data_IF_689897796118
#
_entry.id   IF_689897796118
#
_cell.length_a   1.000
_cell.length_b   1.000
_cell.length_c   1.000
_cell.angle_alpha   90.00
_cell.angle_beta   90.00
_cell.angle_gamma   90.00
#
_symmetry.space_group_name_H-M   'P 1'
#
loop_
_entity.id
_entity.type
_entity.pdbx_description
1 polymer ?
#
# COMPACT_ATOMS: atom_id res chain seq x y z
N UNK A 1 6.08 2.13 28.79
CA UNK A 1 5.03 0.99 29.61
C UNK A 1 3.62 1.56 28.94
N UNK A 2 3.27 3.21 28.57
CA UNK A 2 2.08 3.38 28.06
C UNK A 2 1.80 2.77 26.76
N UNK A 3 2.54 2.81 25.97
CA UNK A 3 2.22 1.69 24.18
C UNK A 3 1.70 0.40 25.32
N UNK A 4 2.65 -0.25 25.81
CA UNK A 4 1.37 -1.76 26.42
C UNK A 4 0.55 -1.66 26.61
N UNK A 5 0.02 -0.92 27.78
CA UNK A 5 -1.04 -0.85 28.10
C UNK A 5 -2.51 -0.35 27.29
N UNK A 6 -1.84 0.78 26.10
CA UNK A 6 -3.16 1.03 25.42
C UNK A 6 -3.39 0.04 24.37
N UNK A 7 -2.59 -1.60 24.43
CA UNK A 7 -2.97 -2.65 23.56
C UNK A 7 -2.95 -3.91 24.37
N UNK A 8 -3.63 -3.59 25.77
CA UNK A 8 -3.77 -4.58 26.89
C UNK A 8 -5.09 -5.12 26.47
N UNK A 9 -6.18 -4.89 25.83
CA UNK A 9 -7.44 -5.31 25.32
C UNK A 9 -7.71 -5.47 23.89
N UNK A 10 -6.44 -5.46 23.36
CA UNK A 10 -6.91 -5.66 21.68
C UNK A 10 -6.44 -7.09 21.49
N UNK A 11 -7.03 -8.00 20.49
CA UNK A 11 -6.41 -9.38 20.28
C UNK A 11 -5.16 -9.53 19.52
N UNK A 12 -4.41 -10.14 20.37
CA UNK A 12 -2.73 -10.32 19.52
C UNK A 12 -2.82 -10.57 18.12
N UNK A 13 -3.94 -11.31 17.98
CA UNK A 13 -3.60 -11.80 16.01
C UNK A 13 -4.25 -10.71 15.69
N UNK A 14 -4.70 -9.68 16.34
CA UNK A 14 -5.28 -8.39 15.32
C UNK A 14 -4.18 -7.37 14.87
N UNK A 15 -3.41 -7.31 16.44
CA UNK A 15 -2.03 -6.51 16.45
C UNK A 15 -1.48 -6.82 15.69
N UNK A 16 -1.03 -8.34 15.45
CA UNK A 16 -0.04 -8.98 14.23
C UNK A 16 -0.49 -8.46 12.95
N UNK A 17 -1.61 -8.48 12.75
CA UNK A 17 -2.48 -8.64 11.44
C UNK A 17 -2.40 -7.32 11.13
N UNK A 18 -2.30 -6.38 12.02
CA UNK A 18 -2.13 -4.92 11.54
C UNK A 18 -0.70 -4.44 10.70
N UNK A 19 0.02 -5.16 11.47
CA UNK A 19 1.64 -4.94 11.54
C UNK A 19 1.80 -5.20 9.90
N UNK A 20 1.16 -6.38 9.80
CA UNK A 20 1.48 -7.50 8.11
C UNK A 20 0.67 -7.25 7.27
N UNK A 21 -0.07 -5.88 7.32
CA UNK A 21 -1.33 -5.79 6.88
C UNK A 21 -0.96 -4.30 6.28
N UNK A 22 -0.26 -3.19 7.12
CA UNK A 22 0.79 -2.63 6.70
C UNK A 22 1.59 -2.34 5.63
N UNK A 23 2.46 -3.92 6.26
CA UNK A 23 3.56 -3.97 5.43
C UNK A 23 3.46 -4.48 3.87
N UNK A 24 2.11 -5.31 3.97
CA UNK A 24 1.65 -5.54 2.80
C UNK A 24 1.06 -4.99 1.63
N UNK A 25 0.45 -4.09 2.22
CA UNK A 25 -0.40 -2.58 1.99
C UNK A 25 0.84 -1.50 1.23
N UNK A 26 2.16 -1.34 1.53
CA UNK A 26 3.32 -0.76 1.30
C UNK A 26 3.87 -1.43 -0.08
N UNK A 27 4.32 -2.91 0.16
CA UNK A 27 5.05 -3.76 -0.65
C UNK A 27 5.01 -3.84 -1.74
N UNK A 28 3.36 -4.51 -1.53
CA UNK A 28 2.19 -5.02 -3.34
C UNK A 28 2.41 -4.23 -4.12
N UNK A 29 2.15 -2.96 -4.72
CA UNK A 29 2.58 -2.08 -5.67
C UNK A 29 3.53 -2.33 -6.39
N UNK A 30 4.76 -1.95 -5.35
CA UNK A 30 6.30 -2.26 -6.32
C UNK A 30 6.47 -3.72 -6.70
N UNK A 31 6.17 -4.24 -5.94
CA UNK A 31 6.25 -5.93 -5.97
C UNK A 31 5.60 -6.51 -7.09
N UNK A 32 4.63 -6.29 -7.22
CA UNK A 32 2.94 -6.85 -8.20
C UNK A 32 3.94 -5.93 -9.61
N UNK A 33 3.73 -4.71 -9.75
CA UNK A 33 4.02 -3.96 -10.92
C UNK A 33 5.38 -4.06 -11.43
N UNK A 34 6.65 -4.49 -10.46
CA UNK A 34 7.93 -4.87 -11.00
C UNK A 34 7.87 -6.12 -11.64
N UNK A 35 6.96 -7.42 -11.06
CA UNK A 35 6.97 -8.89 -11.60
C UNK A 35 6.16 -8.75 -13.17
N UNK A 36 5.17 -8.10 -12.98
CA UNK A 36 4.22 -8.05 -14.12
C UNK A 36 4.45 -6.95 -15.43
N UNK A 37 5.69 -5.91 -15.30
CA UNK A 37 5.62 -4.89 -15.83
C UNK A 37 6.75 -4.44 -16.00
N UNK A 38 7.69 -4.74 -17.25
CA UNK A 38 8.90 -4.19 -16.89
C UNK A 38 9.31 -1.80 -17.16
N UNK A 39 7.71 -1.37 -17.09
CA UNK A 39 7.67 -0.10 -17.21
C UNK A 39 8.02 0.42 -16.27
N UNK A 40 8.31 -0.41 -14.74
CA UNK A 40 8.14 0.45 -13.77
C UNK A 40 9.07 1.10 -13.16
N UNK A 41 8.76 2.55 -12.67
CA UNK A 41 10.10 3.22 -12.61
C UNK A 41 10.40 3.60 -11.01
N UNK A 42 11.66 4.06 -10.50
CA UNK A 42 11.95 4.37 -8.81
C UNK A 42 11.21 5.12 -8.59
N UNK A 43 10.74 5.98 -8.61
CA UNK A 43 9.85 6.91 -8.45
C UNK A 43 8.50 6.54 -8.30
N UNK A 44 8.20 5.70 -9.31
CA UNK A 44 6.93 4.94 -9.51
C UNK A 44 6.22 3.99 -8.06
N UNK A 45 7.78 3.17 -8.31
CA UNK A 45 7.77 2.30 -6.90
C UNK A 45 7.88 2.84 -5.46
N UNK A 46 8.36 3.77 -5.31
CA UNK A 46 8.93 5.15 -4.05
C UNK A 46 7.22 5.45 -3.95
N UNK A 47 7.00 6.08 -4.78
CA UNK A 47 5.03 6.41 -4.77
C UNK A 47 3.96 5.44 -4.29
N UNK A 48 4.34 4.28 -5.16
CA UNK A 48 3.06 3.07 -4.17
C UNK A 48 3.50 2.82 -2.66
N UNK A 49 4.72 2.38 -2.58
CA UNK A 49 5.26 2.33 -1.02
C UNK A 49 4.94 3.16 -0.25
N UNK A 50 5.02 4.75 -0.48
CA UNK A 50 4.48 5.87 0.37
C UNK A 50 2.69 5.54 0.72
N UNK A 51 2.37 5.52 -0.60
CA UNK A 51 1.04 5.92 -0.66
C UNK A 51 0.01 4.86 -0.31
N UNK A 52 0.72 3.79 -0.60
CA UNK A 52 -0.14 2.70 0.09
C UNK A 52 0.17 2.30 1.75
N UNK A 53 0.81 2.92 2.42
CA UNK A 53 1.24 2.73 3.76
C UNK A 53 0.69 4.12 4.21
N UNK A 54 0.49 4.92 3.70
CA UNK A 54 -0.40 6.08 3.99
C UNK A 54 -2.12 6.11 4.00
N UNK A 55 -2.28 5.26 2.94
CA UNK A 55 -3.81 5.09 3.03
C UNK A 55 -4.10 3.95 4.26
N UNK A 56 -3.23 3.03 4.30
CA UNK A 56 -3.73 2.07 5.20
C UNK A 56 -4.05 2.73 6.76
N UNK A 57 -2.80 3.79 6.94
CA UNK A 57 -2.73 4.40 8.22
C UNK A 57 -3.88 4.79 8.15
N UNK A 58 -4.36 6.19 7.05
CA UNK A 58 -5.57 6.67 7.00
C UNK A 58 -6.94 6.21 7.72
N UNK A 59 -7.15 5.03 6.92
CA UNK A 59 -7.77 3.48 6.89
C UNK A 59 -8.04 3.43 8.35
N UNK A 60 -7.36 2.45 8.62
CA UNK A 60 -7.40 1.72 10.24
C UNK A 60 -7.47 3.04 11.17
N UNK A 61 -6.55 3.89 10.93
CA UNK A 61 -6.85 5.22 12.26
C UNK A 61 -8.39 5.52 12.47
N UNK A 62 -9.11 5.19 11.45
CA UNK A 62 -10.45 6.22 11.45
C UNK A 62 -10.77 7.40 11.00
N UNK A 63 -9.66 8.55 10.59
CA UNK A 63 -9.28 9.58 10.89
C UNK A 63 -10.54 10.27 9.88
N UNK A 64 -11.09 9.07 8.52
CA UNK A 64 -11.55 9.96 7.38
C UNK A 64 -13.27 9.85 8.52
N UNK A 65 -13.64 9.27 9.34
CA UNK A 65 -14.99 9.26 9.88
C UNK A 65 -14.93 10.71 10.64
N UNK A 66 -13.76 11.21 11.47
CA UNK A 66 -14.21 12.54 12.31
C UNK A 66 -14.09 13.45 10.97
N UNK A 67 -13.41 13.39 10.22
CA UNK A 67 -13.37 14.61 8.87
C UNK A 67 -15.11 14.60 7.87
N UNK A 68 -15.39 13.54 7.84
CA UNK A 68 -16.44 13.53 7.28
C UNK A 68 -17.58 12.45 7.74
N UNK A 69 -18.76 13.72 8.29
CA UNK A 69 -19.47 13.22 9.28
C UNK A 69 -20.55 12.51 8.69
N UNK A 70 -21.73 12.10 9.14
CA UNK A 70 -22.88 11.21 8.72
C UNK A 70 -23.96 12.45 8.22
N UNK A 71 -23.49 13.51 8.16
CA UNK A 71 -24.75 14.94 7.96
C UNK A 71 -24.14 15.54 6.35
N UNK A 72 -22.88 14.97 6.33
CA UNK A 72 -22.10 15.51 4.91
C UNK A 72 -22.37 15.23 3.67
N UNK A 73 -22.82 16.41 2.59
CA UNK A 73 -23.56 16.62 1.51
C UNK A 73 -22.24 16.21 0.58
N UNK A 74 -21.09 15.35 1.26
CA UNK A 74 -20.55 15.38 0.10
C UNK A 74 -20.61 13.96 -0.91
N UNK A 75 -20.68 14.19 -2.83
CA UNK A 75 -20.75 13.13 -3.57
C UNK A 75 -20.31 11.78 -2.94
N UNK A 76 -19.46 11.50 -2.37
CA UNK A 76 -18.57 10.76 -1.69
C UNK A 76 -19.02 9.86 -0.42
N UNK A 77 -20.10 10.43 0.34
CA UNK A 77 -20.17 11.00 1.86
C UNK A 77 -20.33 9.51 2.31
N UNK A 78 -21.35 8.51 1.59
CA UNK A 78 -21.44 7.00 1.56
C UNK A 78 -20.36 5.88 2.05
N UNK A 79 -19.55 6.39 0.86
CA UNK A 79 -18.34 5.81 0.94
C UNK A 79 -17.33 5.89 1.76
N UNK A 80 -17.43 7.30 2.41
CA UNK A 80 -15.99 7.75 3.13
C UNK A 80 -16.84 7.15 4.92
N UNK A 81 -18.30 7.34 4.74
CA UNK A 81 -19.15 6.29 6.05
C UNK A 81 -18.33 4.99 5.75
N UNK A 82 -18.81 4.04 5.11
CA UNK A 82 -18.67 2.77 5.32
C UNK A 82 -17.37 2.51 5.49
N UNK A 83 -16.27 3.06 5.06
CA UNK A 83 -14.64 3.21 5.13
C UNK A 83 -14.37 3.53 6.61
N UNK A 84 -15.41 4.37 7.36
CA UNK A 84 -14.72 4.66 8.94
C UNK A 84 -15.50 3.71 9.69
N UNK A 85 -16.98 2.87 8.98
CA UNK A 85 -17.24 1.67 10.28
C UNK A 85 -16.27 0.52 9.83
N UNK A 86 -15.47 0.51 8.79
CA UNK A 86 -14.63 -0.58 8.17
C UNK A 86 -13.36 -0.36 8.62
N UNK A 87 -13.13 0.80 9.55
CA UNK A 87 -12.11 0.85 10.17
C UNK A 87 -11.24 0.31 10.87
N UNK A 88 -11.95 -0.57 11.62
CA UNK A 88 -11.65 -1.50 12.78
C UNK A 88 -11.29 -2.78 12.20
N UNK A 89 -11.74 -3.26 10.99
CA UNK A 89 -11.10 -4.20 10.07
C UNK A 89 -9.74 -3.94 9.12
N UNK A 90 -8.97 -4.78 9.62
CA UNK A 90 -7.52 -4.51 9.02
C UNK A 90 -7.47 -5.45 8.09
N UNK A 91 -8.12 -6.29 7.72
CA UNK A 91 -8.35 -6.61 6.09
C UNK A 91 -8.73 -6.02 4.89
N UNK A 92 -9.57 -5.32 5.26
CA UNK A 92 -10.44 -4.41 4.36
C UNK A 92 -9.21 -3.09 3.94
N UNK A 93 -9.04 -2.73 5.23
CA UNK A 93 -7.51 -1.82 4.95
C UNK A 93 -6.73 -1.88 4.30
N UNK A 94 -6.33 -3.47 4.70
CA UNK A 94 -4.80 -3.60 3.59
C UNK A 94 -5.30 -3.72 2.37
N UNK A 95 -6.09 -4.59 1.86
CA UNK A 95 -6.72 -4.63 0.56
C UNK A 95 -7.00 -3.31 -0.25
N UNK A 96 -7.70 -2.00 0.58
CA UNK A 96 -7.58 -0.65 -0.11
C UNK A 96 -6.26 0.03 -0.18
N UNK A 97 -5.68 -0.52 0.78
CA UNK A 97 -3.84 0.12 0.95
C UNK A 97 -3.26 -0.50 -0.51
N UNK A 98 -3.40 -1.39 -0.94
CA UNK A 98 -2.80 -2.13 -1.88
C UNK A 98 -3.00 -2.01 -3.44
N UNK A 99 -4.41 -1.83 -3.32
CA UNK A 99 -5.10 -1.03 -4.33
C UNK A 99 -4.49 -0.18 -4.77
N UNK A 100 -4.17 0.83 -3.86
CA UNK A 100 -4.12 2.01 -4.24
C UNK A 100 -2.30 2.20 -4.52
N UNK A 101 -1.68 1.27 -3.48
CA UNK A 101 -0.47 0.82 -3.98
C UNK A 101 0.14 0.61 -5.61
N UNK A 102 -0.85 -0.22 -6.16
CA UNK A 102 -0.67 -0.41 -7.45
C UNK A 102 -0.84 0.51 -8.06
N UNK A 103 -2.20 1.05 -7.80
CA UNK A 103 -2.39 2.28 -8.73
C UNK A 103 -1.48 3.30 -8.96
N UNK A 104 -1.03 3.69 -7.80
CA UNK A 104 -0.15 4.54 -7.59
C UNK A 104 1.20 4.18 -8.43
N UNK A 105 1.89 3.00 -8.50
CA UNK A 105 2.82 2.50 -8.61
C UNK A 105 2.82 2.99 -10.60
N UNK A 106 1.44 2.24 -10.80
CA UNK A 106 1.24 2.68 -12.64
C UNK A 106 1.25 3.95 -13.26
N UNK A 107 0.81 4.66 -12.00
CA UNK A 107 0.01 5.68 -12.29
C UNK A 107 1.34 7.28 -12.12
N UNK A 108 2.12 6.86 -11.41
CA UNK A 108 3.60 7.39 -11.25
C UNK A 108 4.56 6.97 -12.60
N UNK A 109 4.78 5.47 -12.64
CA UNK A 109 5.68 4.83 -13.54
C UNK A 109 5.13 5.39 -15.12
N UNK A 110 4.05 5.69 -14.95
CA UNK A 110 3.24 6.44 -16.64
C UNK A 110 3.63 7.70 -17.07
N UNK A 111 3.82 8.36 -15.61
CA UNK A 111 4.14 9.92 -16.15
C UNK A 111 5.71 10.02 -15.97
N UNK A 112 6.52 9.39 -15.46
CA UNK A 112 7.83 9.78 -14.91
C UNK A 112 8.97 8.67 -16.10
N UNK A 113 9.66 8.99 -16.05
CA UNK A 113 11.12 8.46 -16.93
C UNK A 113 11.23 7.33 -16.88
N UNK A 114 11.18 6.56 -17.46
CA UNK A 114 11.35 5.04 -17.46
C UNK A 114 12.78 4.49 -17.12
N UNK A 115 13.17 3.66 -16.59
CA UNK A 115 14.17 3.16 -15.95
C UNK A 115 15.25 2.82 -17.51
N UNK A 116 16.56 2.98 -17.32
CA UNK A 116 17.64 2.81 -18.51
C UNK A 116 17.57 1.38 -18.91
N UNK A 117 17.37 1.06 -20.44
CA UNK A 117 17.14 -0.14 -21.07
C UNK A 117 18.20 -1.35 -20.60
N UNK A 118 19.51 -0.60 -20.07
CA UNK A 118 21.14 -0.83 -19.94
C UNK A 118 20.58 -1.65 -18.95
N UNK A 119 20.36 -1.01 -17.98
CA UNK A 119 19.89 -1.49 -16.48
C UNK A 119 18.95 -2.54 -16.53
N UNK A 120 17.46 -2.37 -17.03
CA UNK A 120 16.80 -3.45 -17.53
C UNK A 120 17.09 -4.69 -17.79
N UNK A 121 18.38 -4.43 -18.63
CA UNK A 121 18.58 -5.84 -19.58
C UNK A 121 19.69 -6.61 -18.96
N UNK A 122 20.62 -5.67 -17.96
CA UNK A 122 21.21 -6.60 -17.24
C UNK A 122 20.69 -7.54 -16.28
N UNK A 123 19.36 -7.12 -15.67
CA UNK A 123 18.86 -7.59 -14.80
C UNK A 123 18.29 -9.20 -15.37
N UNK A 124 17.25 -8.90 -16.86
CA UNK A 124 16.44 -9.72 -17.44
C UNK A 124 16.63 -10.25 -18.83
N UNK A 125 18.15 -9.75 -19.26
CA UNK A 125 18.94 -10.16 -20.08
C UNK A 125 19.21 -11.45 -20.77
N UNK A 126 19.67 -12.15 -21.31
CA UNK A 126 20.27 -13.44 -21.63
C UNK A 126 21.27 -13.18 -20.77
N UNK A 127 22.48 -12.16 -20.62
CA UNK A 127 23.45 -11.82 -19.64
C UNK A 127 23.27 -11.96 -18.15
N UNK A 128 22.07 -12.05 -17.90
CA UNK A 128 21.36 -11.84 -16.47
C UNK A 128 22.20 -13.25 -15.80
N UNK A 129 23.04 -12.79 -14.86
CA UNK A 129 23.55 -13.39 -13.77
C UNK A 129 23.03 -14.77 -13.25
N UNK A 130 23.61 -16.14 -13.88
CA UNK A 130 22.74 -17.13 -13.45
C UNK A 130 22.20 -17.35 -11.59
N UNK A 131 21.12 -17.49 -11.28
CA UNK A 131 21.16 -16.91 -9.57
C UNK A 131 20.90 -19.03 -9.13
N UNK A 132 21.01 -19.56 -10.19
CA UNK A 132 21.09 -20.96 -9.82
C UNK A 132 22.25 -21.31 -9.69
N UNK A 133 23.77 -21.26 -9.69
CA UNK A 133 25.05 -21.63 -9.09
C UNK A 133 25.20 -20.77 -7.96
N UNK A 134 24.88 -21.37 -6.79
CA UNK A 134 25.30 -20.92 -5.31
C UNK A 134 25.46 -22.64 -4.99
#
# INVERSE_FOLDING_TARGET
>A
MFMAWALQNKNIALLVWIGSGGMMAAFVGPLVMGALWRGVTKVGAYAGLVCGMVTFVVLHSGILGQIVGPESTYPLSGVICWLAIEAPNPFSCAALGELVSVRATWGVSKLTQSLSKEYVESMFGPDAPDVTNK
#
